data_IF_090679805293
#
_entry.id   IF_090679805293
#
_cell.length_a   1.000
_cell.length_b   1.000
_cell.length_c   1.000
_cell.angle_alpha   90.00
_cell.angle_beta   90.00
_cell.angle_gamma   90.00
#
_symmetry.space_group_name_H-M   'P 1'
#
loop_
_entity.id
_entity.type
_entity.pdbx_description
1 polymer ?
#
# COMPACT_ATOMS: atom_id res chain seq x y z
N UNK A 1 -25.00 61.58 -49.37
CA UNK A 1 -24.84 62.19 -47.98
C UNK A 1 -23.88 63.45 -48.75
N UNK A 2 -24.50 64.60 -47.69
CA UNK A 2 -23.38 65.31 -47.79
C UNK A 2 -22.06 65.03 -47.21
N UNK A 3 -20.95 65.44 -47.75
CA UNK A 3 -19.66 65.45 -46.77
C UNK A 3 -19.77 66.77 -46.10
N UNK A 4 -19.45 66.79 -44.92
CA UNK A 4 -19.20 67.96 -44.18
C UNK A 4 -17.99 69.08 -44.38
N UNK A 5 -18.02 69.87 -44.76
CA UNK A 5 -16.49 70.56 -45.53
C UNK A 5 -16.24 72.14 -44.57
N UNK A 6 -15.09 72.32 -44.59
CA UNK A 6 -14.43 73.40 -44.19
C UNK A 6 -14.00 74.35 -45.04
N UNK A 7 -13.93 76.06 -45.42
CA UNK A 7 -13.63 76.85 -45.96
C UNK A 7 -11.72 77.24 -45.03
N UNK A 8 -11.17 77.06 -46.10
CA UNK A 8 -9.73 77.29 -45.89
C UNK A 8 -9.56 79.08 -45.22
N UNK A 9 -8.75 78.96 -44.01
CA UNK A 9 -9.15 80.77 -43.51
C UNK A 9 -8.62 81.62 -44.50
N UNK A 10 -7.29 81.28 -45.50
CA UNK A 10 -6.02 81.99 -46.23
C UNK A 10 -6.70 82.15 -47.60
N UNK A 11 -7.40 81.03 -47.69
CA UNK A 11 -8.02 81.02 -49.65
C UNK A 11 -9.30 80.87 -50.38
N UNK A 12 -10.25 80.73 -48.54
CA UNK A 12 -11.37 80.13 -48.67
C UNK A 12 -11.89 78.84 -49.58
N UNK A 13 -10.77 77.82 -50.44
CA UNK A 13 -11.59 77.19 -50.96
C UNK A 13 -12.05 75.99 -49.61
N UNK A 14 -13.13 75.09 -50.27
CA UNK A 14 -13.97 74.11 -49.56
C UNK A 14 -12.71 73.14 -49.22
N UNK A 15 -12.85 72.55 -48.39
CA UNK A 15 -11.90 71.62 -47.68
C UNK A 15 -12.81 70.31 -46.98
N UNK A 16 -12.54 69.27 -47.25
CA UNK A 16 -12.78 68.39 -45.99
C UNK A 16 -12.40 68.50 -44.31
N UNK A 17 -14.07 68.49 -43.23
CA UNK A 17 -13.60 69.02 -42.01
C UNK A 17 -12.63 68.10 -41.47
N UNK A 18 -11.74 67.07 -41.68
CA UNK A 18 -10.89 66.35 -41.67
C UNK A 18 -9.33 66.81 -42.08
N UNK A 19 -9.84 67.83 -43.39
CA UNK A 19 -8.16 67.74 -44.33
C UNK A 19 -7.24 68.76 -42.61
N UNK A 20 -5.78 68.17 -42.93
CA UNK A 20 -4.78 68.81 -42.02
C UNK A 20 -4.78 70.36 -42.93
N UNK A 21 -4.14 70.45 -44.62
CA UNK A 21 -3.92 71.10 -45.20
C UNK A 21 -5.06 71.39 -46.27
N UNK A 22 -5.08 72.87 -46.41
CA UNK A 22 -5.95 73.61 -47.82
C UNK A 22 -5.35 72.54 -48.85
N UNK A 23 -6.59 72.25 -49.37
CA UNK A 23 -5.82 71.48 -51.06
C UNK A 23 -5.36 72.56 -52.27
N UNK A 24 -5.68 74.00 -51.75
CA UNK A 24 -5.10 74.48 -52.53
C UNK A 24 -3.98 75.39 -52.63
N UNK A 25 -4.02 75.83 -51.13
CA UNK A 25 -3.15 77.25 -50.69
C UNK A 25 -2.00 76.40 -49.89
N UNK A 26 -2.34 74.96 -49.01
CA UNK A 26 -1.53 74.71 -47.79
C UNK A 26 -1.61 74.79 -47.10
N UNK A 27 -2.56 75.62 -46.47
CA UNK A 27 -2.82 76.08 -45.57
C UNK A 27 -2.70 75.13 -44.20
N UNK A 28 -2.24 75.47 -43.13
CA UNK A 28 -2.06 73.86 -42.29
C UNK A 28 -3.31 74.57 -41.31
N UNK A 29 -4.81 73.58 -41.15
CA UNK A 29 -5.51 73.69 -40.67
C UNK A 29 -5.30 73.51 -38.78
N UNK A 30 -5.88 74.70 -38.00
CA UNK A 30 -5.32 74.37 -36.51
C UNK A 30 -6.19 73.16 -35.89
N UNK A 31 -5.66 72.69 -35.02
CA UNK A 31 -6.54 71.15 -34.65
C UNK A 31 -7.62 71.49 -34.08
N UNK A 32 -8.03 72.84 -33.70
CA UNK A 32 -9.57 72.99 -32.68
C UNK A 32 -10.17 73.39 -34.11
N UNK A 33 -10.21 73.68 -35.30
CA UNK A 33 -10.79 73.65 -36.31
C UNK A 33 -11.40 71.76 -37.22
N UNK A 34 -10.42 70.93 -36.36
CA UNK A 34 -11.45 69.56 -37.28
C UNK A 34 -12.31 69.28 -35.81
N UNK A 35 -13.80 69.47 -36.04
CA UNK A 35 -14.57 69.31 -35.12
C UNK A 35 -14.65 67.17 -35.93
N UNK A 36 -14.66 66.70 -34.71
CA UNK A 36 -14.72 65.13 -33.96
C UNK A 36 -13.19 64.88 -34.67
N UNK A 37 -13.27 63.41 -33.66
CA UNK A 37 -11.95 62.26 -34.29
C UNK A 37 -10.45 62.87 -33.61
N UNK A 38 -10.47 62.97 -31.99
CA UNK A 38 -9.04 62.82 -31.61
C UNK A 38 -7.54 61.82 -32.42
N UNK A 39 -7.13 62.94 -33.01
CA UNK A 39 -6.15 62.06 -33.98
C UNK A 39 -4.44 61.61 -33.50
N UNK A 40 -4.77 61.51 -32.28
CA UNK A 40 -3.41 60.47 -31.43
C UNK A 40 -4.76 59.37 -30.94
N UNK A 41 -3.82 58.07 -31.28
CA UNK A 41 -4.81 57.07 -30.88
C UNK A 41 -4.38 57.21 -29.14
N UNK A 42 -5.96 56.79 -28.51
CA UNK A 42 -6.14 56.57 -26.50
C UNK A 42 -6.01 55.24 -26.23
N UNK A 43 -5.46 55.20 -25.29
CA UNK A 43 -5.64 53.84 -24.35
C UNK A 43 -6.40 54.07 -23.04
N UNK A 44 -7.77 54.18 -23.17
CA UNK A 44 -8.65 54.37 -22.25
C UNK A 44 -8.85 53.30 -21.10
N UNK A 45 -8.12 51.89 -21.17
CA UNK A 45 -7.98 50.91 -20.65
C UNK A 45 -7.09 49.84 -20.52
N UNK A 46 -6.14 49.53 -19.42
CA UNK A 46 -5.12 48.14 -20.25
C UNK A 46 -5.28 47.63 -18.69
N UNK A 47 -5.90 46.13 -18.71
CA UNK A 47 -5.48 45.71 -17.01
C UNK A 47 -5.59 44.30 -17.29
N UNK A 48 -5.42 43.19 -16.49
CA UNK A 48 -5.14 41.67 -16.45
C UNK A 48 -6.81 41.10 -15.59
N UNK A 49 -7.67 40.31 -15.85
CA UNK A 49 -8.46 40.29 -15.42
C UNK A 49 -8.38 39.04 -14.02
N UNK A 50 -7.18 38.65 -14.04
CA UNK A 50 -6.66 37.85 -13.00
C UNK A 50 -6.11 38.99 -11.59
N UNK A 51 -7.20 38.62 -10.42
CA UNK A 51 -6.10 39.32 -9.02
C UNK A 51 -5.16 38.62 -8.91
N UNK A 52 -4.93 37.75 -8.33
CA UNK A 52 -3.91 36.96 -8.36
C UNK A 52 -3.66 35.84 -9.09
N UNK A 53 -1.81 35.62 -9.34
CA UNK A 53 -1.39 34.67 -10.37
C UNK A 53 -0.12 34.46 -9.96
N UNK A 54 0.67 33.02 -9.90
CA UNK A 54 1.73 32.63 -9.65
C UNK A 54 2.43 32.59 -11.35
N UNK A 55 3.80 32.07 -10.59
CA UNK A 55 4.97 31.16 -11.48
C UNK A 55 4.21 30.78 -12.28
N UNK A 56 3.94 30.32 -13.92
CA UNK A 56 3.39 29.84 -14.71
C UNK A 56 2.30 30.06 -14.83
N UNK A 57 1.25 31.00 -14.51
CA UNK A 57 -0.27 31.00 -14.61
C UNK A 57 -0.17 31.51 -16.28
N UNK A 58 -1.53 31.53 -16.48
CA UNK A 58 -2.17 32.08 -18.14
C UNK A 58 -3.14 33.28 -17.65
N UNK A 59 -2.43 34.44 -17.91
CA UNK A 59 -3.51 35.96 -17.49
C UNK A 59 -3.81 36.06 -18.82
N UNK A 60 -5.06 37.09 -18.58
CA UNK A 60 -5.85 37.42 -19.86
C UNK A 60 -5.63 38.99 -19.93
N UNK A 61 -5.45 39.64 -20.80
CA UNK A 61 -5.10 41.08 -20.94
C UNK A 61 -6.67 41.53 -21.48
N UNK A 62 -6.92 42.46 -20.94
CA UNK A 62 -8.43 43.46 -21.41
C UNK A 62 -7.75 45.29 -21.17
N UNK A 63 -8.08 45.36 -23.06
CA UNK A 63 -8.18 46.71 -23.02
C UNK A 63 -8.87 47.71 -24.04
N UNK A 64 -8.99 49.00 -23.55
CA UNK A 64 -9.68 49.60 -25.01
C UNK A 64 -8.99 50.83 -25.00
N UNK A 65 -9.12 51.05 -26.95
CA UNK A 65 -8.28 51.67 -27.55
C UNK A 65 -9.45 52.43 -28.09
N UNK A 66 -9.55 53.70 -28.45
CA UNK A 66 -9.98 54.54 -29.74
C UNK A 66 -8.55 55.12 -30.38
N UNK A 67 -9.27 55.38 -32.23
CA UNK A 67 -8.08 56.04 -32.85
C UNK A 67 -6.93 55.55 -33.61
N UNK A 68 -6.90 53.94 -33.15
CA UNK A 68 -5.57 53.29 -33.52
C UNK A 68 -5.97 52.27 -34.33
N UNK A 69 -5.19 52.52 -35.62
CA UNK A 69 -5.37 51.16 -36.32
C UNK A 69 -4.88 50.07 -36.66
N UNK A 70 -3.60 50.20 -35.07
CA UNK A 70 -2.73 48.97 -34.77
C UNK A 70 -2.51 48.82 -33.22
N UNK A 71 -2.89 47.39 -33.09
CA UNK A 71 -2.59 47.92 -31.40
C UNK A 71 -1.71 46.31 -31.35
N UNK A 72 -0.89 46.73 -30.06
CA UNK A 72 0.31 45.64 -29.91
C UNK A 72 0.49 45.23 -28.61
N UNK A 73 0.24 44.47 -28.43
CA UNK A 73 1.25 44.03 -26.57
C UNK A 73 2.40 43.58 -27.22
N UNK A 74 3.64 43.93 -25.81
CA UNK A 74 4.65 43.79 -26.40
C UNK A 74 5.42 43.22 -27.81
N UNK A 75 4.97 43.62 -28.52
CA UNK A 75 5.49 43.71 -30.39
C UNK A 75 4.50 42.85 -30.93
N UNK A 76 3.63 42.33 -30.42
CA UNK A 76 2.58 41.35 -30.90
C UNK A 76 1.40 42.02 -31.19
N UNK A 77 0.96 42.05 -32.16
CA UNK A 77 -0.17 42.44 -33.30
C UNK A 77 -1.27 41.95 -32.63
N UNK A 78 -2.39 42.56 -31.83
CA UNK A 78 -3.48 42.37 -31.20
C UNK A 78 -4.53 42.79 -31.79
N UNK A 79 -4.77 43.34 -32.85
CA UNK A 79 -5.70 44.72 -33.56
C UNK A 79 -7.19 44.02 -33.41
N UNK A 80 -7.22 42.67 -33.87
CA UNK A 80 -7.73 41.55 -34.56
C UNK A 80 -8.29 41.16 -33.06
N UNK A 81 -7.81 41.24 -31.71
CA UNK A 81 -8.47 40.34 -30.42
C UNK A 81 -8.99 41.21 -29.84
N UNK A 82 -9.88 40.62 -28.79
CA UNK A 82 -11.06 41.22 -27.83
C UNK A 82 -10.05 41.05 -26.63
N UNK A 83 -9.19 39.84 -26.53
CA UNK A 83 -8.69 39.22 -25.14
C UNK A 83 -7.37 38.96 -25.91
N UNK A 84 -5.94 38.74 -24.88
CA UNK A 84 -4.77 37.97 -25.33
C UNK A 84 -4.38 37.37 -24.09
N UNK A 85 -4.26 35.88 -23.88
CA UNK A 85 -3.44 35.15 -23.12
C UNK A 85 -2.30 34.93 -23.02
N UNK A 86 -1.56 35.11 -21.49
CA UNK A 86 -0.23 35.20 -21.60
C UNK A 86 0.53 34.41 -20.30
N UNK A 87 1.32 33.56 -20.29
CA UNK A 87 1.83 32.71 -19.41
C UNK A 87 2.74 33.93 -19.11
N UNK A 88 2.82 33.84 -17.87
CA UNK A 88 3.80 34.92 -16.94
C UNK A 88 4.85 33.26 -16.08
N UNK A 89 5.98 33.43 -16.14
CA UNK A 89 7.01 32.77 -15.85
C UNK A 89 7.69 33.78 -14.66
N UNK A 90 8.28 34.78 -15.09
CA UNK A 90 9.10 35.84 -13.90
C UNK A 90 8.05 37.39 -13.94
N UNK A 91 8.92 38.27 -12.93
CA UNK A 91 8.75 39.02 -12.74
C UNK A 91 8.60 40.17 -14.43
N UNK A 92 8.06 40.60 -15.01
CA UNK A 92 8.12 41.84 -16.02
C UNK A 92 7.00 42.64 -16.54
N UNK A 93 7.17 44.07 -16.98
CA UNK A 93 6.80 44.64 -17.76
C UNK A 93 6.39 44.67 -18.50
N UNK A 94 4.54 44.49 -18.90
CA UNK A 94 3.87 44.17 -20.74
C UNK A 94 3.52 45.68 -20.87
N UNK A 95 3.24 46.14 -21.88
CA UNK A 95 3.49 47.13 -22.68
C UNK A 95 2.32 46.98 -23.99
N UNK A 96 1.34 47.85 -23.82
CA UNK A 96 0.28 47.90 -24.92
C UNK A 96 0.63 49.36 -25.42
N UNK A 97 0.77 48.79 -27.14
CA UNK A 97 0.83 50.46 -28.15
C UNK A 97 0.05 50.35 -29.01
N UNK A 98 -0.58 51.69 -28.89
CA UNK A 98 -1.99 51.89 -30.06
C UNK A 98 -0.97 52.82 -30.95
N UNK A 99 -1.03 52.84 -32.30
CA UNK A 99 -0.71 53.51 -33.22
C UNK A 99 -1.65 53.57 -34.12
N UNK A 100 -1.51 54.73 -34.97
CA UNK A 100 -2.29 54.82 -36.26
C UNK A 100 -0.98 55.90 -37.70
N UNK A 101 -1.40 56.43 -38.35
CA UNK A 101 -0.75 56.78 -39.52
C UNK A 101 0.15 58.31 -38.39
N UNK A 102 -0.40 58.39 -37.56
CA UNK A 102 -0.10 60.18 -37.20
C UNK A 102 0.88 60.53 -36.14
N UNK A 103 0.85 59.37 -34.66
CA UNK A 103 0.89 59.28 -33.53
C UNK A 103 0.80 57.45 -32.86
N UNK A 104 1.75 57.33 -31.97
CA UNK A 104 1.34 56.03 -31.20
C UNK A 104 1.18 56.77 -29.05
N UNK A 105 0.49 56.07 -28.77
CA UNK A 105 0.64 56.25 -27.44
C UNK A 105 0.90 54.34 -26.80
N UNK A 106 1.18 54.27 -26.00
CA UNK A 106 1.32 53.15 -24.84
C UNK A 106 1.25 53.66 -23.34
N UNK A 107 0.82 52.16 -22.78
CA UNK A 107 0.91 51.92 -21.61
C UNK A 107 1.33 50.50 -20.66
N UNK A 108 1.76 50.73 -19.98
CA UNK A 108 2.55 49.29 -19.10
C UNK A 108 1.75 48.83 -17.80
N UNK A 109 1.93 47.60 -17.34
CA UNK A 109 1.25 47.25 -16.41
C UNK A 109 2.87 46.41 -15.97
N UNK A 110 3.54 46.74 -14.58
CA UNK A 110 4.10 45.42 -14.07
C UNK A 110 3.35 44.36 -13.20
N UNK A 111 3.98 43.19 -13.82
CA UNK A 111 3.34 42.13 -13.36
C UNK A 111 4.64 41.41 -12.20
N UNK A 112 3.88 40.63 -11.37
CA UNK A 112 5.46 40.38 -10.37
C UNK A 112 4.32 38.89 -9.99
N UNK A 113 4.23 37.80 -10.38
CA UNK A 113 3.79 36.58 -10.32
C UNK A 113 4.63 36.03 -8.97
N UNK A 114 3.58 35.45 -8.01
CA UNK A 114 3.71 35.03 -6.62
C UNK A 114 4.63 33.60 -7.13
N UNK A 115 5.48 33.24 -6.26
CA UNK A 115 6.48 31.75 -6.01
C UNK A 115 5.33 30.71 -5.81
N UNK A 116 5.19 29.35 -6.65
CA UNK A 116 4.65 28.48 -6.42
C UNK A 116 5.58 27.40 -5.10
N UNK A 117 4.40 26.91 -4.47
CA UNK A 117 5.08 26.23 -3.23
C UNK A 117 5.85 25.11 -3.70
N UNK A 118 7.00 25.03 -2.64
CA UNK A 118 7.88 24.14 -2.29
C UNK A 118 8.51 23.18 -1.51
N UNK A 119 8.40 21.65 -1.51
CA UNK A 119 8.68 21.26 -0.17
C UNK A 119 10.62 20.93 -0.28
N UNK A 120 11.20 21.05 0.77
CA UNK A 120 12.03 20.93 0.57
C UNK A 120 12.83 19.41 1.20
N UNK A 121 11.96 19.63 2.06
CA UNK A 121 12.00 17.91 2.69
C UNK A 121 10.68 17.67 3.91
N UNK A 122 10.71 16.41 3.59
CA UNK A 122 9.30 15.81 4.49
C UNK A 122 10.15 14.43 4.69
N UNK A 123 10.01 14.15 5.93
CA UNK A 123 11.36 13.42 6.52
C UNK A 123 10.50 12.89 7.73
N UNK A 124 11.34 11.75 8.48
CA UNK A 124 11.20 10.90 9.89
C UNK A 124 12.40 9.78 9.78
N UNK A 125 12.96 10.07 11.65
CA UNK A 125 14.42 9.01 11.29
C UNK A 125 13.45 7.60 11.05
N UNK A 126 12.69 7.32 11.61
CA UNK A 126 11.53 6.19 11.80
C UNK A 126 11.07 5.56 10.94
N UNK A 127 11.21 4.70 9.69
CA UNK A 127 10.34 4.40 8.67
C UNK A 127 9.63 3.10 8.82
N UNK A 128 10.51 2.42 10.39
CA UNK A 128 9.88 1.05 10.13
C UNK A 128 9.86 1.33 12.37
N UNK A 129 8.36 0.83 12.68
CA UNK A 129 7.90 1.10 13.63
C UNK A 129 7.54 0.23 14.29
N UNK A 130 6.90 0.47 15.94
CA UNK A 130 6.27 -0.86 16.98
C UNK A 130 5.18 -0.55 17.37
N UNK A 131 3.95 -0.72 18.13
CA UNK A 131 3.14 -0.74 18.78
C UNK A 131 3.68 0.15 19.88
N UNK A 132 2.93 1.33 20.32
CA UNK A 132 3.07 2.44 21.12
C UNK A 132 4.42 3.34 20.95
N UNK A 133 4.91 3.07 19.37
CA UNK A 133 6.59 4.14 19.51
C UNK A 133 6.05 5.42 18.81
N UNK A 134 6.34 6.89 19.55
CA UNK A 134 5.74 7.79 18.85
C UNK A 134 7.23 8.12 17.82
N UNK A 135 6.11 8.56 17.14
CA UNK A 135 7.36 8.94 15.62
C UNK A 135 6.73 10.84 15.44
N UNK A 136 7.99 11.33 15.09
CA UNK A 136 8.09 12.66 14.83
C UNK A 136 8.44 13.12 13.30
N UNK A 137 7.05 13.43 12.09
CA UNK A 137 7.11 13.80 10.71
C UNK A 137 8.10 15.24 11.40
N UNK A 138 9.21 15.23 10.07
CA UNK A 138 9.53 17.00 9.97
C UNK A 138 9.56 17.21 8.80
N UNK A 139 8.85 17.96 8.44
CA UNK A 139 9.35 18.76 7.47
C UNK A 139 9.61 20.48 7.22
N UNK A 140 9.93 20.62 5.82
CA UNK A 140 10.81 22.53 5.81
C UNK A 140 9.62 22.56 4.26
N UNK A 141 9.16 23.91 4.38
CA UNK A 141 8.16 24.34 2.91
C UNK A 141 8.08 25.68 2.88
N UNK A 142 8.56 26.03 1.68
CA UNK A 142 8.50 27.44 1.18
C UNK A 142 7.49 28.05 0.30
N UNK A 143 6.79 29.26 0.06
CA UNK A 143 6.33 29.87 -0.56
C UNK A 143 4.00 29.13 -0.67
N UNK A 144 4.05 28.49 0.51
CA UNK A 144 2.90 27.40 0.89
C UNK A 144 2.26 28.56 1.69
N UNK A 145 0.70 28.29 1.23
CA UNK A 145 0.02 29.55 1.93
C UNK A 145 -1.10 28.80 2.65
N UNK A 146 -1.04 27.52 2.40
CA UNK A 146 -1.83 26.67 3.06
C UNK A 146 -1.10 25.42 3.30
N UNK A 147 -0.88 24.57 4.14
CA UNK A 147 -0.17 23.31 4.39
C UNK A 147 -1.20 22.09 4.89
N UNK A 148 -2.09 20.82 4.31
CA UNK A 148 -1.86 19.70 5.03
C UNK A 148 -1.17 18.64 5.05
N UNK A 149 -1.46 17.84 6.01
CA UNK A 149 -1.17 16.44 6.22
C UNK A 149 -2.17 15.23 6.12
N UNK A 150 -2.23 14.75 5.09
CA UNK A 150 -3.25 13.63 4.90
C UNK A 150 -2.58 12.18 5.07
N UNK A 151 -3.48 11.45 6.09
CA UNK A 151 -3.69 9.95 6.05
C UNK A 151 -4.67 9.43 6.42
N UNK A 152 -4.69 8.16 6.07
CA UNK A 152 -5.71 7.19 6.41
C UNK A 152 -7.43 8.12 6.11
N UNK A 153 -7.55 8.94 5.25
CA UNK A 153 -8.31 9.81 5.20
C UNK A 153 -8.95 10.98 5.82
N UNK A 154 -7.93 11.16 6.99
CA UNK A 154 -7.80 12.14 7.46
C UNK A 154 -7.15 13.52 7.13
N UNK A 155 -7.35 14.50 6.92
CA UNK A 155 -6.65 15.73 6.95
C UNK A 155 -6.69 16.43 7.79
N UNK A 156 -5.49 17.23 8.58
CA UNK A 156 -4.90 18.01 9.17
C UNK A 156 -3.90 19.16 8.89
N UNK A 157 -4.91 20.49 9.16
CA UNK A 157 -4.12 21.64 8.82
C UNK A 157 -2.97 22.11 9.69
N UNK A 158 -1.93 22.04 8.87
CA UNK A 158 -0.33 22.24 9.64
C UNK A 158 0.58 23.27 8.96
N UNK A 159 -0.25 24.23 8.66
CA UNK A 159 0.00 25.39 7.59
C UNK A 159 1.33 26.24 8.80
N UNK A 160 1.23 25.83 9.64
CA UNK A 160 2.28 27.10 11.05
C UNK A 160 2.70 26.39 11.65
N UNK A 161 3.32 24.88 11.21
CA UNK A 161 3.84 24.01 12.20
C UNK A 161 4.77 23.32 10.88
N UNK A 162 6.13 22.81 11.37
CA UNK A 162 7.21 22.06 10.68
C UNK A 162 6.91 20.65 11.18
N UNK A 163 6.43 20.12 12.22
CA UNK A 163 6.13 18.57 12.30
C UNK A 163 5.24 18.44 12.84
N UNK A 164 4.99 17.24 13.10
CA UNK A 164 3.61 16.36 13.82
C UNK A 164 4.06 14.88 14.64
N UNK A 165 3.45 14.67 15.49
CA UNK A 165 3.93 14.06 16.45
C UNK A 165 2.46 13.15 16.21
N UNK A 166 2.98 12.05 15.92
CA UNK A 166 1.80 10.52 16.30
C UNK A 166 2.33 9.21 16.29
N UNK A 167 0.94 8.11 17.04
CA UNK A 167 1.66 6.69 17.50
C UNK A 167 0.97 5.84 15.79
N UNK A 168 1.70 5.38 15.37
CA UNK A 168 1.25 4.83 13.95
C UNK A 168 0.98 3.17 14.93
N UNK A 169 -0.15 2.86 14.22
CA UNK A 169 -1.08 1.69 14.77
C UNK A 169 -1.31 0.36 13.30
N UNK A 170 -0.82 0.84 12.40
CA UNK A 170 -0.81 0.09 11.25
C UNK A 170 0.36 0.78 9.94
N UNK A 171 0.60 -0.11 9.13
CA UNK A 171 2.02 0.68 8.03
C UNK A 171 0.62 1.38 7.43
N UNK A 172 1.24 2.89 7.19
CA UNK A 172 0.27 3.78 6.76
C UNK A 172 1.30 5.04 5.50
N UNK A 173 0.33 5.63 5.23
CA UNK A 173 1.21 6.23 3.82
C UNK A 173 0.81 7.60 4.14
N UNK A 174 1.93 8.69 4.61
CA UNK A 174 1.14 10.21 5.12
C UNK A 174 1.77 11.02 4.09
N UNK A 175 0.57 11.81 3.35
CA UNK A 175 1.22 13.12 2.46
C UNK A 175 1.12 14.41 3.13
N UNK A 176 2.08 14.59 2.47
CA UNK A 176 2.50 16.59 3.10
C UNK A 176 1.51 17.30 2.11
N UNK A 177 0.79 17.96 1.91
CA UNK A 177 0.26 19.00 0.67
C UNK A 177 0.31 20.07 1.06
N UNK A 178 1.20 21.04 -0.24
CA UNK A 178 1.48 22.48 0.23
C UNK A 178 0.48 23.07 -0.91
N UNK A 179 -0.01 24.37 -0.60
CA UNK A 179 -0.76 24.96 -1.61
C UNK A 179 -0.67 26.26 -1.74
N UNK A 180 -0.70 26.82 -3.13
CA UNK A 180 -0.18 28.39 -3.18
C UNK A 180 -1.84 29.15 -2.62
N UNK A 181 -1.86 30.37 -2.50
CA UNK A 181 -3.21 30.98 -2.45
C UNK A 181 -4.59 30.63 -3.63
N UNK A 182 -4.27 30.35 -4.81
CA UNK A 182 -5.03 29.36 -5.39
C UNK A 182 -4.86 28.19 -5.31
N UNK A 183 -5.74 27.32 -4.60
CA UNK A 183 -5.71 25.93 -3.99
C UNK A 183 -5.86 24.92 -5.43
N UNK A 184 -5.74 25.32 -6.59
CA UNK A 184 -5.25 24.50 -7.72
C UNK A 184 -4.20 24.18 -8.26
N UNK A 185 -3.02 25.41 -7.63
CA UNK A 185 -1.60 25.80 -7.62
C UNK A 185 -0.79 24.39 -6.29
N UNK A 186 -0.75 23.11 -6.43
CA UNK A 186 -0.25 22.65 -4.94
C UNK A 186 0.99 21.73 -5.54
N UNK A 187 1.86 21.41 -4.67
CA UNK A 187 2.86 20.48 -4.65
C UNK A 187 2.64 19.08 -3.28
N UNK A 188 3.04 18.40 -3.07
CA UNK A 188 2.66 17.03 -2.88
C UNK A 188 4.21 15.99 -2.37
N UNK A 189 4.57 15.90 -1.31
CA UNK A 189 5.28 14.60 -1.08
C UNK A 189 4.46 13.61 0.30
N UNK A 190 5.03 12.44 -0.08
CA UNK A 190 4.43 11.25 0.66
C UNK A 190 5.47 10.61 1.34
N UNK A 191 5.23 9.68 2.42
CA UNK A 191 6.46 9.10 3.65
C UNK A 191 5.27 7.85 4.01
N UNK A 192 5.74 6.77 3.45
CA UNK A 192 5.63 5.74 4.06
C UNK A 192 6.21 5.12 5.11
N UNK A 193 5.67 4.76 6.36
CA UNK A 193 6.21 4.70 7.97
C UNK A 193 5.53 3.06 7.67
N UNK A 194 6.50 1.99 7.62
CA UNK A 194 6.04 0.70 7.76
C UNK A 194 5.85 -0.15 9.71
N UNK A 195 4.58 -0.61 9.78
CA UNK A 195 4.45 -1.04 11.53
C UNK A 195 4.49 -2.44 11.41
N UNK A 196 5.26 -2.75 12.34
CA UNK A 196 5.10 -4.71 13.03
C UNK A 196 4.50 -4.11 13.91
N UNK A 197 3.58 -5.25 14.32
CA UNK A 197 2.44 -5.97 15.16
C UNK A 197 3.24 -6.76 15.69
N UNK A 198 3.29 -6.77 17.39
CA UNK A 198 3.74 -8.28 18.07
C UNK A 198 3.28 -9.43 18.08
N UNK A 199 4.18 -10.29 18.10
CA UNK A 199 3.78 -11.63 17.69
C UNK A 199 2.39 -12.02 19.10
N UNK A 200 1.39 -12.78 18.54
CA UNK A 200 0.47 -13.15 19.70
C UNK A 200 0.31 -14.53 19.04
N UNK A 201 0.48 -15.38 20.31
CA UNK A 201 -0.04 -16.65 20.51
C UNK A 201 -1.39 -16.58 20.80
N UNK A 202 -1.83 -16.90 19.93
CA UNK A 202 -3.96 -17.29 20.32
C UNK A 202 -4.06 -18.27 21.04
N UNK A 203 -3.51 -19.80 20.68
CA UNK A 203 -3.89 -21.04 20.88
C UNK A 203 -2.30 -22.05 20.63
N UNK A 204 -2.28 -22.87 22.27
CA UNK A 204 -1.45 -23.65 21.75
C UNK A 204 -2.06 -24.91 22.23
N UNK A 205 -2.33 -26.25 21.85
CA UNK A 205 -3.51 -27.26 22.47
C UNK A 205 -2.66 -28.27 21.74
N UNK A 206 -3.73 -29.54 22.98
CA UNK A 206 -3.15 -30.73 21.78
C UNK A 206 -4.54 -32.07 21.52
N UNK A 207 -4.67 -32.40 20.94
CA UNK A 207 -6.13 -33.13 21.18
C UNK A 207 -6.30 -34.62 21.90
N UNK A 208 -4.97 -34.59 22.68
CA UNK A 208 -4.89 -35.39 23.85
C UNK A 208 -4.04 -35.15 24.66
N UNK A 209 -4.08 -35.16 26.48
CA UNK A 209 -3.33 -34.14 27.38
C UNK A 209 -2.75 -35.50 27.66
N UNK A 210 -3.14 -37.12 27.70
CA UNK A 210 -2.31 -38.35 28.21
C UNK A 210 -2.61 -39.18 26.88
N UNK A 211 -1.59 -39.57 26.86
CA UNK A 211 -1.58 -40.92 25.91
C UNK A 211 -0.78 -42.14 26.41
N UNK A 212 -1.17 -43.30 25.78
CA UNK A 212 -0.01 -44.39 26.16
C UNK A 212 1.69 -43.96 24.88
N UNK A 213 2.22 -45.20 25.69
CA UNK A 213 3.61 -45.19 24.89
C UNK A 213 3.39 -45.32 23.53
N UNK A 214 3.88 -44.67 22.46
CA UNK A 214 3.68 -45.01 21.12
C UNK A 214 2.67 -44.48 20.07
N UNK A 215 1.68 -44.04 21.32
CA UNK A 215 0.70 -43.54 20.74
C UNK A 215 0.90 -41.95 20.08
N UNK A 216 0.10 -41.66 19.51
CA UNK A 216 0.03 -40.29 18.47
C UNK A 216 -0.57 -39.76 18.64
N UNK A 217 -0.52 -38.08 19.38
CA UNK A 217 -0.70 -36.81 19.48
C UNK A 217 -0.79 -36.05 18.88
N UNK A 218 -1.76 -35.03 18.58
CA UNK A 218 -1.54 -34.12 17.18
C UNK A 218 -1.83 -32.73 18.23
N UNK A 219 -0.43 -31.45 17.80
CA UNK A 219 -0.37 -30.50 18.34
C UNK A 219 -1.37 -29.85 17.49
N UNK A 220 -1.84 -28.30 17.99
CA UNK A 220 -2.28 -27.32 17.38
C UNK A 220 -2.49 -26.05 17.65
N UNK A 221 -2.26 -25.31 16.99
CA UNK A 221 -1.56 -23.71 17.22
C UNK A 221 -2.07 -22.57 16.55
N UNK A 222 -2.62 -21.39 17.18
CA UNK A 222 -2.65 -20.19 16.10
C UNK A 222 -2.07 -19.38 16.86
N UNK A 223 -0.94 -18.59 15.58
CA UNK A 223 -0.25 -17.68 15.79
C UNK A 223 -0.17 -16.47 14.59
N UNK A 224 -0.22 -15.07 15.59
CA UNK A 224 -0.46 -14.19 14.47
C UNK A 224 1.33 -13.27 14.22
N UNK A 225 1.28 -12.46 13.97
CA UNK A 225 2.42 -11.63 13.38
C UNK A 225 3.74 -11.85 13.69
N UNK A 226 3.92 -13.56 13.42
CA UNK A 226 5.54 -13.98 13.81
C UNK A 226 6.02 -14.33 12.20
N UNK A 227 7.24 -13.88 12.47
CA UNK A 227 7.66 -14.31 10.89
C UNK A 227 8.51 -15.65 11.34
N UNK A 228 9.12 -16.20 12.59
CA UNK A 228 9.46 -17.65 12.54
C UNK A 228 8.91 -18.43 13.83
N UNK A 229 7.84 -19.42 14.04
CA UNK A 229 7.25 -20.38 14.89
C UNK A 229 8.16 -21.39 14.98
N UNK A 230 8.78 -22.17 16.27
CA UNK A 230 9.28 -23.15 16.55
C UNK A 230 8.70 -23.95 17.58
N UNK A 231 8.63 -25.33 17.82
CA UNK A 231 8.33 -26.48 19.04
C UNK A 231 9.48 -27.41 19.32
N UNK A 232 9.17 -26.81 20.35
CA UNK A 232 10.97 -27.54 21.79
C UNK A 232 9.71 -28.50 22.25
N UNK A 233 10.50 -29.90 22.53
CA UNK A 233 12.02 -29.87 22.50
C UNK A 233 12.34 -30.48 21.12
N UNK A 234 11.77 -30.15 19.98
CA UNK A 234 11.91 -31.08 18.90
C UNK A 234 12.81 -30.28 17.47
N UNK A 235 13.36 -29.04 18.23
CA UNK A 235 13.43 -27.90 17.62
C UNK A 235 13.28 -27.26 15.64
N UNK A 236 12.08 -28.09 15.86
CA UNK A 236 11.17 -28.39 14.00
C UNK A 236 10.50 -26.86 13.86
N UNK A 237 11.27 -26.16 12.90
CA UNK A 237 10.07 -24.66 11.97
C UNK A 237 9.13 -25.22 12.01
N UNK A 238 8.00 -24.66 12.55
CA UNK A 238 6.74 -24.68 12.19
C UNK A 238 6.20 -23.46 11.25
N UNK A 239 7.01 -22.88 11.11
CA UNK A 239 6.20 -20.94 10.44
C UNK A 239 5.32 -20.94 9.45
N UNK A 240 4.99 -22.46 8.95
CA UNK A 240 3.52 -22.41 8.00
C UNK A 240 2.79 -23.39 7.62
N UNK A 241 3.06 -23.93 9.58
CA UNK A 241 1.99 -24.86 9.46
C UNK A 241 1.46 -23.92 11.23
N UNK A 242 0.18 -25.21 11.39
CA UNK A 242 -0.51 -24.80 12.45
C UNK A 242 -1.11 -26.13 13.08
N UNK A 243 -0.25 -27.35 12.65
CA UNK A 243 -0.63 -28.76 13.23
C UNK A 243 0.79 -29.05 13.39
N UNK A 244 1.26 -30.02 14.00
CA UNK A 244 1.79 -31.35 13.88
C UNK A 244 1.77 -33.06 15.04
N UNK A 245 1.81 -33.92 14.47
CA UNK A 245 1.51 -34.91 14.79
C UNK A 245 2.83 -35.54 15.57
N UNK A 246 2.76 -35.78 16.91
CA UNK A 246 4.22 -36.21 17.91
C UNK A 246 3.68 -37.49 18.32
N UNK A 247 5.18 -38.07 18.70
CA UNK A 247 4.82 -39.56 19.40
C UNK A 247 5.77 -39.42 20.36
N UNK A 248 5.13 -39.00 21.49
CA UNK A 248 6.12 -39.03 22.69
C UNK A 248 6.78 -40.24 23.52
N UNK A 249 7.67 -40.50 23.86
CA UNK A 249 8.12 -41.96 24.52
C UNK A 249 8.01 -42.15 26.08
N UNK A 250 8.21 -40.40 26.45
CA UNK A 250 8.05 -40.26 27.77
C UNK A 250 6.83 -39.01 28.19
N UNK A 251 6.97 -38.33 29.12
CA UNK A 251 5.79 -37.12 29.70
C UNK A 251 6.56 -35.94 29.14
N UNK A 252 6.26 -35.34 28.09
CA UNK A 252 6.86 -34.26 27.30
C UNK A 252 6.43 -33.58 27.23
N UNK A 253 7.21 -31.73 28.12
CA UNK A 253 6.68 -30.46 27.84
C UNK A 253 6.94 -29.86 26.20
N UNK A 254 5.88 -29.77 25.22
CA UNK A 254 5.99 -28.91 24.21
C UNK A 254 5.83 -27.41 24.73
N UNK A 255 6.77 -26.78 23.86
CA UNK A 255 6.84 -24.90 23.97
C UNK A 255 6.83 -24.77 22.83
N UNK A 256 5.74 -23.60 22.31
CA UNK A 256 5.55 -23.04 21.26
C UNK A 256 6.35 -21.97 21.10
N UNK A 257 7.52 -20.99 20.75
CA UNK A 257 8.42 -20.24 20.40
C UNK A 257 7.69 -19.45 19.02
N UNK A 258 7.25 -18.43 19.31
CA UNK A 258 6.73 -17.19 18.17
C UNK A 258 7.66 -16.21 17.92
N UNK A 259 8.18 -15.78 16.94
CA UNK A 259 8.76 -14.17 17.10
C UNK A 259 8.95 -13.64 15.64
N UNK A 260 9.23 -12.20 16.24
CA UNK A 260 9.16 -11.86 15.29
C UNK A 260 10.36 -10.54 15.36
N UNK A 261 10.83 -9.36 14.28
CA UNK A 261 12.30 -8.89 14.70
C UNK A 261 11.91 -7.78 15.79
N UNK A 262 10.90 -7.91 16.70
CA UNK A 262 10.46 -6.72 17.59
C UNK A 262 10.18 -7.86 18.80
N UNK A 263 9.70 -8.74 18.85
CA UNK A 263 9.00 -9.52 20.10
C UNK A 263 9.38 -10.80 20.01
N UNK A 264 9.01 -11.87 20.66
CA UNK A 264 9.09 -13.63 21.10
C UNK A 264 8.04 -13.34 22.26
N UNK A 265 7.10 -14.65 21.59
CA UNK A 265 6.51 -15.30 22.76
C UNK A 265 6.39 -16.85 23.08
N UNK A 266 6.19 -16.87 23.88
CA UNK A 266 5.68 -18.45 24.33
C UNK A 266 4.71 -18.94 24.70
N UNK A 267 4.17 -20.01 24.71
CA UNK A 267 3.22 -20.93 25.43
C UNK A 267 3.66 -22.67 25.30
N UNK A 268 2.96 -23.23 26.53
CA UNK A 268 3.49 -24.75 26.77
C UNK A 268 2.64 -25.34 27.35
N UNK A 269 2.07 -26.70 26.80
CA UNK A 269 1.64 -27.42 27.03
C UNK A 269 2.42 -29.03 27.68
N UNK A 270 1.65 -29.48 28.23
CA UNK A 270 2.42 -30.63 28.62
C UNK A 270 1.54 -32.26 28.40
N UNK A 271 2.10 -33.04 27.85
CA UNK A 271 1.51 -34.29 27.25
C UNK A 271 2.32 -35.63 28.27
N UNK A 272 0.98 -35.89 28.99
CA UNK A 272 1.46 -37.36 29.93
C UNK A 272 1.55 -38.83 28.98
N UNK A 273 2.78 -39.21 29.20
CA UNK A 273 3.04 -40.82 28.64
C UNK A 273 2.35 -41.77 29.58
N UNK A 274 1.69 -42.97 29.73
CA UNK A 274 1.44 -43.85 30.04
C UNK A 274 2.79 -44.89 29.57
N UNK A 275 3.87 -45.22 29.99
CA UNK A 275 4.59 -46.66 29.96
C UNK A 275 4.05 -47.59 29.46
N UNK A 276 4.06 -48.47 28.64
CA UNK A 276 4.04 -49.72 28.96
C UNK A 276 5.07 -50.81 29.97
N UNK A 277 4.30 -51.98 30.08
CA UNK A 277 4.72 -52.54 31.14
C UNK A 277 5.78 -53.18 30.68
N UNK A 278 7.12 -52.61 30.55
CA UNK A 278 8.58 -53.64 30.14
C UNK A 278 8.26 -54.85 30.37
N UNK A 279 8.39 -56.32 29.74
CA UNK A 279 8.59 -57.72 30.01
C UNK A 279 10.08 -58.00 30.06
N UNK A 280 11.00 -58.16 30.80
CA UNK A 280 11.98 -58.44 30.63
C UNK A 280 11.72 -60.36 30.86
N UNK A 281 11.71 -60.24 29.65
CA UNK A 281 12.66 -62.26 29.69
C UNK A 281 13.79 -62.44 29.84
N UNK A 282 14.82 -62.45 30.31
CA UNK A 282 15.32 -63.36 30.97
C UNK A 282 15.73 -64.99 30.67
N UNK A 283 16.06 -65.19 29.51
CA UNK A 283 15.98 -66.32 29.17
C UNK A 283 16.82 -67.01 29.79
N UNK A 284 16.84 -67.85 30.35
CA UNK A 284 17.81 -68.56 31.02
C UNK A 284 18.33 -69.35 30.48
N UNK A 285 19.17 -69.21 29.87
CA UNK A 285 20.12 -70.52 29.08
C UNK A 285 20.05 -72.22 29.82
N UNK A 286 19.07 -72.57 30.08
CA UNK A 286 19.18 -73.77 30.89
C UNK A 286 18.35 -75.26 30.09
N UNK A 287 18.26 -74.71 29.11
CA UNK A 287 17.61 -76.12 28.61
C UNK A 287 18.90 -77.25 27.96
N UNK A 288 18.80 -77.30 29.80
CA UNK A 288 19.57 -79.21 30.12
C UNK A 288 19.52 -79.65 31.50
N UNK A 289 18.49 -80.40 30.87
CA UNK A 289 17.97 -81.60 31.71
C UNK A 289 16.74 -81.36 32.22
N UNK A 290 15.39 -81.78 31.82
CA UNK A 290 14.26 -82.57 32.19
C UNK A 290 14.50 -83.75 32.19
N UNK A 291 14.92 -84.70 33.38
CA UNK A 291 15.08 -85.92 33.33
C UNK A 291 14.11 -86.48 34.00
N UNK A 292 12.81 -86.84 32.92
CA UNK A 292 11.50 -87.73 33.61
C UNK A 292 11.83 -89.25 33.89
N UNK A 293 11.51 -89.19 35.06
CA UNK A 293 11.65 -90.47 35.76
C UNK A 293 10.77 -91.79 35.07
N UNK A 294 11.05 -92.60 33.94
CA UNK A 294 10.32 -93.96 33.60
C UNK A 294 9.11 -93.64 33.16
N UNK A 295 8.46 -92.91 32.43
CA UNK A 295 7.32 -93.28 31.57
C UNK A 295 7.69 -93.16 30.10
N UNK A 296 7.63 -94.49 29.21
CA UNK A 296 7.60 -94.75 27.60
C UNK A 296 6.46 -93.61 27.27
N UNK A 297 6.68 -92.27 27.26
CA UNK A 297 5.33 -91.79 26.05
C UNK A 297 6.27 -91.79 24.96
N UNK A 298 5.37 -92.56 24.03
CA UNK A 298 5.56 -92.19 22.61
C UNK A 298 4.92 -90.99 21.89
N UNK A 299 6.32 -90.34 21.41
CA UNK A 299 5.72 -89.03 20.67
C UNK A 299 5.48 -88.52 19.50
N UNK A 300 5.93 -89.82 18.98
CA UNK A 300 5.65 -89.80 17.58
C UNK A 300 4.89 -89.31 17.08
N UNK A 301 3.64 -88.50 17.31
CA UNK A 301 2.44 -87.95 17.04
C UNK A 301 2.88 -86.28 16.65
N UNK A 302 4.24 -86.11 17.45
CA UNK A 302 4.97 -84.67 17.41
C UNK A 302 5.45 -84.47 15.94
N UNK A 303 6.37 -85.63 15.68
CA UNK A 303 7.12 -85.02 14.56
C UNK A 303 6.18 -84.75 13.07
N UNK A 304 5.17 -85.17 13.45
CA UNK A 304 4.52 -85.07 12.19
C UNK A 304 3.48 -83.31 12.07
N UNK A 305 3.32 -82.86 13.22
CA UNK A 305 2.47 -81.77 13.28
C UNK A 305 3.65 -80.53 13.31
N UNK A 306 4.73 -80.73 13.66
CA UNK A 306 5.97 -79.87 13.61
C UNK A 306 6.38 -79.67 12.28
N UNK A 307 6.32 -80.17 11.26
CA UNK A 307 6.86 -80.39 10.05
C UNK A 307 6.13 -79.72 9.08
N UNK A 308 5.07 -79.19 9.45
CA UNK A 308 3.42 -78.67 8.89
C UNK A 308 3.64 -76.86 9.46
N UNK A 309 3.54 -76.49 10.35
CA UNK A 309 3.87 -75.80 11.13
C UNK A 309 4.89 -74.71 10.80
N UNK A 310 5.25 -74.13 9.63
CA UNK A 310 5.83 -72.85 9.39
C UNK A 310 5.49 -71.66 10.64
N UNK A 311 6.37 -71.63 11.38
CA UNK A 311 6.14 -70.19 12.44
C UNK A 311 5.92 -69.59 11.75
N UNK A 312 7.32 -69.00 10.70
CA UNK A 312 7.33 -67.59 9.66
C UNK A 312 5.88 -67.47 8.94
N UNK A 313 5.04 -68.07 8.91
CA UNK A 313 3.73 -67.59 8.16
C UNK A 313 2.96 -67.23 9.23
N UNK A 314 2.77 -67.83 10.13
CA UNK A 314 1.55 -66.44 11.09
C UNK A 314 2.50 -65.31 11.64
N UNK A 315 3.85 -65.19 11.87
CA UNK A 315 4.12 -63.83 11.76
C UNK A 315 4.09 -62.51 10.65
N UNK A 316 3.83 -63.08 9.41
CA UNK A 316 4.12 -62.10 8.45
C UNK A 316 2.79 -61.75 7.73
N UNK A 317 1.46 -62.09 7.99
CA UNK A 317 0.27 -61.94 7.56
C UNK A 317 -0.54 -60.39 8.60
N UNK A 318 -0.06 -59.39 8.11
CA UNK A 318 -0.95 -57.96 8.32
C UNK A 318 -2.27 -57.94 8.00
N UNK A 319 -3.35 -57.85 9.05
CA UNK A 319 -4.98 -57.74 8.79
C UNK A 319 -4.62 -56.32 7.96
N UNK A 320 -4.51 -55.78 6.89
CA UNK A 320 -5.22 -54.79 6.41
C UNK A 320 -6.86 -55.06 6.37
N UNK A 321 -7.45 -54.64 7.32
CA UNK A 321 -8.76 -53.93 7.16
C UNK A 321 -9.74 -53.94 8.54
N UNK A 322 -10.25 -53.04 8.92
CA UNK A 322 -11.52 -52.87 9.88
C UNK A 322 -12.15 -53.87 10.35
N UNK A 323 -12.08 -55.11 11.13
CA UNK A 323 -12.94 -55.84 11.67
C UNK A 323 -13.76 -55.97 12.63
N UNK A 324 -14.90 -55.39 12.63
CA UNK A 324 -16.46 -55.10 13.63
C UNK A 324 -16.24 -56.59 15.04
N UNK A 325 -15.77 -56.72 15.46
CA UNK A 325 -15.78 -57.49 16.94
C UNK A 325 -17.49 -58.83 16.94
N UNK A 326 -18.24 -58.59 15.83
CA UNK A 326 -18.96 -59.50 16.09
C UNK A 326 -18.84 -60.68 14.89
N UNK A 327 -18.21 -60.08 13.97
CA UNK A 327 -17.63 -61.10 12.41
C UNK A 327 -16.32 -62.03 13.20
N UNK A 328 -15.66 -61.85 14.09
CA UNK A 328 -14.40 -62.44 14.66
C UNK A 328 -15.17 -63.36 15.50
N UNK A 329 -16.15 -63.37 16.50
CA UNK A 329 -16.29 -64.73 17.22
C UNK A 329 -17.39 -65.37 16.59
N UNK A 330 -18.11 -64.93 15.32
CA UNK A 330 -18.81 -65.62 14.43
C UNK A 330 -17.86 -66.76 13.71
N UNK A 331 -16.64 -66.32 12.99
CA UNK A 331 -15.59 -67.01 12.67
C UNK A 331 -14.81 -67.94 13.59
N UNK A 332 -14.31 -67.22 14.42
CA UNK A 332 -13.77 -68.63 15.28
C UNK A 332 -14.79 -70.21 15.87
N UNK A 333 -16.05 -69.46 15.77
CA UNK A 333 -16.95 -70.51 16.82
C UNK A 333 -16.92 -71.57 15.55
N UNK A 334 -17.59 -71.25 14.51
CA UNK A 334 -17.24 -71.77 13.19
C UNK A 334 -15.89 -73.01 12.74
N UNK A 335 -15.02 -71.84 13.17
CA UNK A 335 -13.66 -72.86 12.63
C UNK A 335 -13.22 -74.00 14.06
N UNK A 336 -13.80 -73.30 14.89
CA UNK A 336 -13.78 -74.57 16.12
C UNK A 336 -14.80 -75.12 15.86
N UNK A 337 -16.05 -75.63 15.37
CA UNK A 337 -16.84 -76.39 14.95
C UNK A 337 -16.60 -77.49 14.11
N UNK A 338 -15.79 -76.87 12.98
CA UNK A 338 -15.33 -77.91 11.91
C UNK A 338 -14.20 -79.04 12.18
N UNK A 339 -13.62 -78.22 13.15
CA UNK A 339 -12.52 -78.90 13.79
C UNK A 339 -12.72 -79.85 15.00
N UNK A 340 -13.85 -79.68 15.72
CA UNK A 340 -13.96 -80.90 16.72
C UNK A 340 -14.95 -81.50 15.82
N UNK A 341 -15.80 -81.34 14.59
CA UNK A 341 -16.96 -82.14 14.11
C UNK A 341 -15.48 -83.43 13.00
N UNK A 342 -14.45 -82.38 12.68
CA UNK A 342 -13.14 -83.60 12.08
C UNK A 342 -12.69 -84.40 13.18
N UNK A 343 -12.67 -84.32 14.39
CA UNK A 343 -12.28 -85.25 15.48
C UNK A 343 -13.13 -86.51 16.00
N UNK A 344 -14.07 -85.73 15.51
CA UNK A 344 -15.35 -87.25 15.49
C UNK A 344 -15.41 -88.44 14.70
N UNK A 345 -14.56 -88.50 13.40
CA UNK A 345 -14.60 -89.37 12.67
C UNK A 345 -13.72 -90.11 12.33
N UNK A 346 -12.54 -90.23 13.46
CA UNK A 346 -11.40 -90.91 13.47
C UNK A 346 -11.57 -91.64 14.66
N UNK A 347 -12.17 -93.00 14.48
CA UNK A 347 -11.95 -93.87 15.20
C UNK A 347 -11.82 -95.10 15.05
#
# INVERSE_FOLDING_TARGET
>A
MMVESKLCPKCKTDNPVVANFCRHCRYEFPESTKKGIKLSPEILSFSIAEHTYNIGSIIHFTWKVENADIVQINGIDVSAYSDYEFRIDKAETITLTAENDYDRATRSIRLSPKPIPYINSFTTPFHLVHAGQEVKLKWDVRNANKVILSYSGIEIDVTRKDYYKMIPTKTETYTLTCYADDNSIYTKQSLNIQFIAPVIINSFTADKDVITEADRVTLHWDVENAASVRIHPLMKDVTKLNTLQVSPSCTTEYVIEAQNMISQEKMSISIGVRQLPKVDMSFVDSFSKIEIPSCDINLSFLSDSMKKARIDEWMSTVPTQSINHTMWKLTLKNRLKIFIDKLRFTK
#
